data_IF_906802681151
#
_entry.id   IF_906802681151
#
_cell.length_a   1.000
_cell.length_b   1.000
_cell.length_c   1.000
_cell.angle_alpha   90.00
_cell.angle_beta   90.00
_cell.angle_gamma   90.00
#
_symmetry.space_group_name_H-M   'P 1'
#
loop_
_entity.id
_entity.type
_entity.pdbx_description
1 polymer ?
#
# COMPACT_ATOMS: atom_id res chain seq x y z
N UNK A 1 -28.81 6.29 -20.64
CA UNK A 1 -28.15 5.30 -19.64
C UNK A 1 -28.77 3.55 -19.74
N UNK A 2 -28.45 2.53 -20.40
CA UNK A 2 -28.61 1.40 -20.73
C UNK A 2 -29.05 0.53 -19.51
N UNK A 3 -30.03 0.99 -18.63
CA UNK A 3 -30.31 0.44 -17.75
C UNK A 3 -30.33 -1.17 -17.86
N UNK A 4 -30.61 -2.21 -18.35
CA UNK A 4 -30.43 -3.43 -19.29
C UNK A 4 -28.67 -4.20 -19.00
N UNK A 5 -28.02 -3.43 -19.03
CA UNK A 5 -26.55 -3.66 -19.06
C UNK A 5 -26.30 -4.00 -17.55
N UNK A 6 -26.48 -3.68 -16.75
CA UNK A 6 -26.15 -3.70 -14.91
C UNK A 6 -27.27 -5.33 -14.45
N UNK A 7 -26.93 -6.54 -14.83
CA UNK A 7 -27.32 -7.57 -14.21
C UNK A 7 -27.04 -8.48 -13.10
N UNK A 8 -26.48 -7.92 -12.32
CA UNK A 8 -25.89 -8.76 -11.11
C UNK A 8 -26.58 -7.82 -9.93
N UNK A 9 -27.06 -8.62 -9.15
CA UNK A 9 -27.09 -8.87 -7.51
C UNK A 9 -26.69 -8.36 -6.12
N UNK A 10 -26.76 -6.70 -6.10
CA UNK A 10 -25.98 -6.28 -5.20
C UNK A 10 -25.30 -6.73 -3.79
N UNK A 11 -26.35 -7.86 -3.21
CA UNK A 11 -26.18 -8.86 -2.39
C UNK A 11 -25.43 -9.95 -2.33
N UNK A 12 -24.62 -10.24 -3.75
CA UNK A 12 -23.82 -10.98 -4.13
C UNK A 12 -22.29 -10.45 -4.63
N UNK A 13 -22.22 -9.32 -4.92
CA UNK A 13 -21.26 -8.30 -5.42
C UNK A 13 -20.75 -7.99 -3.57
N UNK A 14 -21.80 -7.45 -2.71
CA UNK A 14 -21.69 -7.50 -1.42
C UNK A 14 -20.94 -9.09 -0.52
N UNK A 15 -21.46 -9.91 -0.77
CA UNK A 15 -20.72 -11.60 -0.31
C UNK A 15 -19.19 -11.52 -0.93
N UNK A 16 -18.95 -11.37 -2.61
CA UNK A 16 -18.00 -11.40 -2.85
C UNK A 16 -16.66 -10.40 -2.35
N UNK A 17 -16.74 -9.34 -2.32
CA UNK A 17 -16.29 -8.12 -1.36
C UNK A 17 -15.95 -8.45 0.06
N UNK A 18 -16.59 -8.68 1.11
CA UNK A 18 -16.55 -8.98 2.49
C UNK A 18 -15.47 -10.61 1.90
N UNK A 19 -15.91 -11.62 1.13
CA UNK A 19 -15.10 -12.43 1.42
C UNK A 19 -13.96 -12.56 1.17
N UNK A 20 -13.18 -11.51 0.23
CA UNK A 20 -12.12 -11.02 -0.29
C UNK A 20 -11.24 -10.61 0.88
N UNK A 21 -12.13 -9.18 1.37
CA UNK A 21 -11.48 -8.71 2.41
C UNK A 21 -10.91 -9.49 3.75
N UNK A 22 -12.15 -10.38 4.27
CA UNK A 22 -11.92 -11.47 5.52
C UNK A 22 -10.96 -12.60 4.94
N UNK A 23 -10.67 -12.54 3.57
CA UNK A 23 -9.51 -14.14 3.39
C UNK A 23 -9.72 -14.86 3.28
N UNK A 24 -11.31 -15.10 3.86
CA UNK A 24 -12.32 -16.97 4.01
C UNK A 24 -13.56 -16.77 3.88
N UNK A 25 -14.01 -17.62 3.23
CA UNK A 25 -15.96 -17.64 3.28
C UNK A 25 -16.71 -17.76 5.47
N UNK A 26 -15.57 -18.71 5.67
CA UNK A 26 -15.68 -18.79 7.17
C UNK A 26 -15.98 -17.47 8.04
N UNK A 27 -14.87 -16.61 7.80
CA UNK A 27 -14.39 -14.57 8.33
C UNK A 27 -15.84 -14.36 7.97
N UNK A 28 -15.85 -13.90 6.37
CA UNK A 28 -16.96 -12.80 5.54
C UNK A 28 -17.99 -13.58 6.43
N UNK A 29 -18.56 -14.30 6.67
CA UNK A 29 -19.66 -15.15 6.66
C UNK A 29 -20.42 -15.04 8.38
N UNK A 30 -19.23 -14.48 9.26
CA UNK A 30 -19.21 -14.31 10.68
C UNK A 30 -19.51 -12.59 10.64
N UNK A 31 -18.68 -12.09 9.69
CA UNK A 31 -18.86 -10.89 9.24
C UNK A 31 -20.29 -10.07 8.99
N UNK A 32 -20.84 -10.99 8.04
CA UNK A 32 -22.33 -10.63 7.55
C UNK A 32 -23.54 -11.20 8.09
N UNK A 33 -22.96 -11.92 9.23
CA UNK A 33 -24.40 -12.47 10.10
C UNK A 33 -24.83 -14.11 9.18
N UNK A 34 -24.12 -14.78 8.56
CA UNK A 34 -24.57 -15.39 7.34
C UNK A 34 -23.98 -16.96 7.75
N UNK A 35 -24.47 -18.07 6.93
CA UNK A 35 -24.06 -19.03 7.13
C UNK A 35 -22.63 -19.26 5.60
N UNK A 36 -21.83 -19.83 6.38
CA UNK A 36 -20.39 -20.10 5.19
C UNK A 36 -21.16 -20.89 3.65
N UNK A 37 -22.17 -21.75 3.93
CA UNK A 37 -23.02 -22.77 2.33
C UNK A 37 -23.67 -21.66 1.66
N UNK A 38 -24.15 -20.21 2.06
CA UNK A 38 -25.13 -19.67 1.89
C UNK A 38 -24.24 -18.04 1.06
N UNK A 39 -23.28 -17.79 1.94
CA UNK A 39 -22.30 -16.96 1.20
C UNK A 39 -21.32 -17.39 0.22
N UNK A 40 -20.82 -18.78 0.42
CA UNK A 40 -20.49 -19.74 -1.31
C UNK A 40 -21.68 -19.75 -2.27
N UNK A 41 -22.76 -20.20 -1.93
CA UNK A 41 -23.72 -19.89 -3.21
C UNK A 41 -23.61 -18.51 -3.63
N UNK A 42 -23.74 -17.40 -2.71
CA UNK A 42 -23.89 -16.25 -3.28
C UNK A 42 -22.70 -15.79 -4.19
N UNK A 43 -21.55 -16.07 -3.78
CA UNK A 43 -20.72 -15.76 -4.73
C UNK A 43 -20.49 -16.37 -5.58
N UNK A 44 -20.72 -17.68 -6.01
CA UNK A 44 -20.39 -18.77 -6.60
C UNK A 44 -21.88 -18.15 -7.95
N UNK A 45 -22.65 -17.60 -7.40
CA UNK A 45 -23.84 -17.03 -8.31
C UNK A 45 -23.22 -15.50 -9.01
N UNK A 46 -22.43 -14.78 -8.29
CA UNK A 46 -22.36 -13.56 -8.68
C UNK A 46 -21.18 -14.51 -10.07
N UNK A 47 -20.27 -15.09 -9.44
CA UNK A 47 -19.27 -15.95 -10.71
C UNK A 47 -19.46 -16.08 -11.98
N UNK A 48 -21.25 -16.64 -11.87
CA UNK A 48 -22.36 -17.43 -12.88
C UNK A 48 -23.00 -16.29 -13.31
N UNK A 49 -23.02 -15.28 -12.64
CA UNK A 49 -23.78 -13.94 -13.55
C UNK A 49 -23.13 -13.37 -14.27
N UNK A 50 -21.38 -12.75 -13.99
CA UNK A 50 -20.32 -11.96 -14.74
C UNK A 50 -19.40 -13.07 -15.50
N UNK A 51 -19.81 -14.78 -15.57
CA UNK A 51 -19.29 -14.94 -16.41
C UNK A 51 -18.14 -15.11 -15.91
N UNK A 52 -17.58 -15.10 -14.89
CA UNK A 52 -15.71 -14.95 -14.70
C UNK A 52 -15.68 -15.75 -13.14
N UNK A 53 -14.39 -16.20 -12.73
CA UNK A 53 -14.12 -16.67 -11.63
C UNK A 53 -13.38 -16.01 -11.35
N UNK A 54 -13.40 -15.36 -10.10
CA UNK A 54 -13.16 -14.18 -8.92
C UNK A 54 -12.35 -14.61 -7.81
N UNK A 55 -12.38 -15.92 -7.64
CA UNK A 55 -11.36 -17.21 -6.62
C UNK A 55 -11.09 -18.43 -6.96
N UNK A 56 -9.74 -18.46 -6.72
CA UNK A 56 -9.03 -19.63 -7.20
C UNK A 56 -8.78 -20.67 -5.91
N UNK A 57 -9.09 -21.68 -5.42
CA UNK A 57 -8.20 -22.29 -4.17
C UNK A 57 -7.36 -23.35 -4.33
N UNK A 58 -6.51 -22.73 -3.91
CA UNK A 58 -4.80 -23.08 -3.58
C UNK A 58 -5.03 -23.46 -2.55
N UNK A 59 -5.07 -25.12 -1.93
CA UNK A 59 -5.45 -25.44 -1.31
C UNK A 59 -6.20 -25.53 -0.11
N UNK A 60 -6.21 -24.84 1.24
CA UNK A 60 -6.93 -24.51 1.42
C UNK A 60 -7.74 -22.90 1.51
N UNK A 61 -6.69 -22.41 0.92
CA UNK A 61 -6.77 -20.94 0.67
C UNK A 61 -7.83 -20.02 -0.21
N UNK A 62 -8.50 -18.88 -0.69
CA UNK A 62 -9.51 -18.69 -1.72
C UNK A 62 -8.30 -17.44 -1.99
N UNK A 63 -7.96 -17.76 -3.20
CA UNK A 63 -6.72 -16.44 -3.56
C UNK A 63 -7.50 -15.80 -4.77
N UNK A 64 -7.56 -14.07 -4.61
CA UNK A 64 -8.26 -13.61 -5.89
C UNK A 64 -7.65 -14.20 -7.27
N UNK A 65 -8.93 -14.31 -8.25
CA UNK A 65 -8.07 -14.20 -9.42
C UNK A 65 -7.63 -13.09 -10.33
N UNK A 66 -7.26 -13.06 -11.30
CA UNK A 66 -6.94 -11.73 -12.18
C UNK A 66 -8.44 -10.77 -12.11
N UNK A 67 -9.20 -11.63 -12.63
CA UNK A 67 -10.93 -10.86 -12.45
C UNK A 67 -11.19 -10.23 -11.38
N UNK A 68 -10.84 -11.49 -10.17
CA UNK A 68 -11.41 -11.19 -8.78
C UNK A 68 -10.69 -9.66 -8.13
N UNK A 69 -9.27 -9.64 -8.47
CA UNK A 69 -8.62 -8.18 -8.20
C UNK A 69 -8.70 -7.06 -9.10
N UNK A 70 -9.49 -6.92 -10.07
CA UNK A 70 -9.97 -6.11 -11.02
C UNK A 70 -11.48 -5.45 -10.72
N UNK A 71 -12.13 -6.34 -9.88
CA UNK A 71 -13.79 -6.51 -9.58
C UNK A 71 -13.62 -5.96 -8.21
N UNK A 72 -12.62 -6.25 -7.53
CA UNK A 72 -12.62 -5.92 -5.79
C UNK A 72 -12.84 -4.62 -6.11
N UNK A 73 -12.31 -3.79 -6.58
CA UNK A 73 -12.09 -1.96 -6.44
C UNK A 73 -13.32 -1.38 -6.96
N UNK A 74 -14.02 -2.01 -7.65
CA UNK A 74 -15.08 -1.60 -8.41
C UNK A 74 -16.43 -1.90 -7.52
N UNK A 75 -16.15 -3.11 -7.02
CA UNK A 75 -17.18 -3.83 -5.96
C UNK A 75 -17.43 -2.92 -4.49
N UNK A 76 -15.69 -2.54 -4.05
CA UNK A 76 -15.65 -1.34 -3.19
C UNK A 76 -16.20 -0.04 -3.10
N UNK A 77 -16.11 0.54 -4.27
CA UNK A 77 -16.73 1.71 -5.14
C UNK A 77 -18.37 1.96 -4.43
N UNK A 78 -18.97 0.42 -4.90
CA UNK A 78 -20.32 0.51 -4.78
C UNK A 78 -21.11 0.46 -3.16
N UNK A 79 -20.10 -0.29 -2.54
CA UNK A 79 -20.34 -0.91 -1.13
C UNK A 79 -19.81 0.83 -0.61
N UNK A 80 -19.04 1.36 -0.70
CA UNK A 80 -19.18 3.24 -0.12
C UNK A 80 -20.25 3.84 -0.37
N UNK A 81 -20.96 3.64 -1.81
CA UNK A 81 -21.61 4.28 -1.98
C UNK A 81 -22.87 4.06 -1.73
N UNK A 82 -23.25 2.62 -1.54
CA UNK A 82 -24.24 2.07 -0.95
C UNK A 82 -24.38 2.23 0.84
N UNK A 83 -23.51 2.81 1.95
CA UNK A 83 -23.03 3.11 2.71
C UNK A 83 -23.39 4.42 3.01
N UNK A 84 -23.14 5.55 2.06
CA UNK A 84 -23.61 7.22 1.53
C UNK A 84 -24.96 7.27 1.24
N UNK A 85 -26.18 5.92 1.25
CA UNK A 85 -27.12 5.88 1.23
C UNK A 85 -28.05 5.61 1.97
N UNK A 86 -27.78 4.73 2.63
CA UNK A 86 -27.90 4.21 3.78
C UNK A 86 -27.95 5.62 5.05
N UNK A 87 -26.85 6.20 5.07
CA UNK A 87 -26.12 7.24 5.84
C UNK A 87 -27.40 8.55 5.55
N UNK A 88 -27.51 8.90 4.04
CA UNK A 88 -28.36 9.93 3.71
C UNK A 88 -29.91 9.66 4.37
N UNK A 89 -30.03 8.35 4.12
CA UNK A 89 -31.65 7.93 4.08
C UNK A 89 -32.03 7.88 6.22
N UNK A 90 -31.02 7.20 6.55
CA UNK A 90 -30.98 7.42 8.36
C UNK A 90 -30.93 9.15 8.70
N UNK A 91 -31.59 9.88 8.20
CA UNK A 91 -31.11 11.34 8.48
C UNK A 91 -29.86 11.99 9.43
N UNK A 92 -29.06 11.23 9.50
CA UNK A 92 -27.38 10.93 10.21
C UNK A 92 -26.49 11.22 8.61
N UNK A 93 -26.81 12.20 7.91
CA UNK A 93 -25.97 13.05 7.18
C UNK A 93 -25.79 13.94 7.97
N UNK A 94 -24.69 13.96 9.21
CA UNK A 94 -24.28 15.22 10.00
C UNK A 94 -22.97 14.63 8.65
N UNK A 95 -22.67 15.97 8.11
CA UNK A 95 -20.79 16.36 7.65
C UNK A 95 -20.83 16.01 8.96
N UNK A 96 -19.33 14.56 8.07
CA UNK A 96 -18.50 14.08 9.18
C UNK A 96 -17.40 15.60 9.05
N UNK A 97 -17.76 16.22 9.90
CA UNK A 97 -16.55 17.48 10.20
C UNK A 97 -16.05 16.85 11.54
N UNK A 98 -14.49 17.51 11.12
CA UNK A 98 -13.62 17.33 12.13
C UNK A 98 -12.39 16.99 11.78
N UNK A 99 -11.44 17.11 12.92
CA UNK A 99 -9.74 17.13 12.18
C UNK A 99 -9.32 15.89 12.94
N UNK A 100 -8.41 15.01 11.39
CA UNK A 100 -7.67 14.02 11.99
C UNK A 100 -6.49 14.38 11.55
N UNK A 101 -5.45 13.33 12.44
CA UNK A 101 -4.18 13.49 12.19
C UNK A 101 -3.19 12.57 11.87
N UNK A 102 -3.23 12.63 10.65
CA UNK A 102 -2.35 11.15 10.29
C UNK A 102 -0.58 11.55 10.21
N UNK A 103 -0.27 10.17 10.87
CA UNK A 103 1.73 10.35 10.68
C UNK A 103 1.88 9.01 9.81
N UNK A 104 2.73 9.40 9.13
CA UNK A 104 3.13 8.18 7.82
C UNK A 104 5.17 8.47 8.24
N UNK A 105 5.76 7.44 7.53
CA UNK A 105 6.77 7.80 7.16
C UNK A 105 6.93 8.49 5.99
N UNK A 106 8.23 9.46 5.87
CA UNK A 106 8.23 10.80 4.81
C UNK A 106 7.99 10.20 3.02
N UNK A 107 8.54 9.38 3.04
CA UNK A 107 8.04 9.04 1.51
C UNK A 107 6.60 8.25 1.21
N UNK A 108 5.58 7.39 1.99
CA UNK A 108 4.39 7.60 1.86
C UNK A 108 3.89 8.78 2.19
N UNK A 109 4.09 10.16 3.30
CA UNK A 109 3.36 10.94 3.21
C UNK A 109 3.54 11.71 2.13
N UNK A 110 4.50 11.87 1.48
CA UNK A 110 4.62 12.93 0.17
C UNK A 110 4.36 12.43 -1.34
N UNK A 111 4.57 10.94 -1.30
CA UNK A 111 4.67 10.40 -2.37
C UNK A 111 3.28 9.36 -2.63
N UNK A 112 2.48 9.09 -1.28
CA UNK A 112 1.52 8.07 -1.46
C UNK A 112 0.31 8.56 -1.05
N UNK A 113 0.39 9.36 0.26
CA UNK A 113 -1.27 9.76 0.44
C UNK A 113 -1.74 11.14 -0.06
N UNK A 114 -1.12 12.00 -1.01
CA UNK A 114 -1.79 13.18 -1.42
C UNK A 114 -3.05 12.98 -2.17
N UNK A 115 -3.01 11.89 -3.52
CA UNK A 115 -4.46 11.56 -3.60
C UNK A 115 -5.33 10.90 -2.69
N UNK A 116 -4.72 9.96 -2.29
CA UNK A 116 -5.68 9.45 -0.91
C UNK A 116 -6.67 10.71 -0.64
N UNK A 117 -5.61 11.60 0.18
CA UNK A 117 -6.62 12.77 1.14
C UNK A 117 -7.09 13.46 -0.13
N UNK A 118 -6.91 13.94 -0.89
CA UNK A 118 -7.65 14.38 -2.60
C UNK A 118 -9.05 13.50 -2.55
N UNK A 119 -9.25 12.28 -2.51
CA UNK A 119 -10.76 11.89 -2.47
C UNK A 119 -11.13 12.20 -1.18
N UNK A 120 -10.15 11.55 0.02
CA UNK A 120 -10.87 12.53 1.29
C UNK A 120 -11.99 13.12 1.39
N UNK A 121 -11.38 14.37 0.76
CA UNK A 121 -11.45 15.39 1.22
C UNK A 121 -12.80 15.85 -0.30
N UNK A 122 -12.42 15.39 -1.52
CA UNK A 122 -13.89 15.45 -2.20
C UNK A 122 -14.72 14.85 -1.84
N UNK A 123 -15.07 13.57 -0.83
CA UNK A 123 -16.04 12.82 -0.43
C UNK A 123 -16.44 13.58 1.03
N UNK A 124 -15.73 13.98 1.67
CA UNK A 124 -15.55 14.80 2.75
C UNK A 124 -15.19 16.08 3.23
N UNK A 125 -16.25 17.29 2.93
CA UNK A 125 -15.17 18.32 2.53
C UNK A 125 -15.10 18.88 4.42
N UNK A 126 -16.09 18.88 5.18
CA UNK A 126 -15.93 19.13 6.32
C UNK A 126 -14.57 18.07 7.49
N UNK A 127 -14.21 17.31 6.82
CA UNK A 127 -12.89 16.10 7.95
C UNK A 127 -11.29 16.79 7.39
N UNK A 128 -11.19 18.10 8.20
CA UNK A 128 -9.68 18.64 8.57
C UNK A 128 -8.27 17.77 8.61
N UNK A 129 -7.30 17.79 7.74
CA UNK A 129 -6.33 16.45 7.73
C UNK A 129 -5.33 17.21 8.00
N UNK A 130 -4.53 16.85 9.30
CA UNK A 130 -3.15 17.14 9.79
C UNK A 130 -2.31 15.90 9.10
N UNK A 131 -1.13 16.19 8.13
CA UNK A 131 -0.27 15.08 7.89
C UNK A 131 1.04 15.67 8.64
N UNK A 132 1.47 14.28 9.61
CA UNK A 132 2.88 14.25 10.12
C UNK A 132 3.62 13.68 9.53
N UNK A 133 4.70 14.08 8.85
CA UNK A 133 5.90 13.01 8.21
C UNK A 133 6.91 13.23 9.32
N UNK A 134 7.17 12.24 9.46
CA UNK A 134 7.25 11.48 10.48
C UNK A 134 8.02 9.35 10.63
N UNK A 135 9.32 9.14 10.77
CA UNK A 135 9.93 8.10 10.82
C UNK A 135 10.03 7.45 12.40
N UNK A 136 9.39 8.15 13.19
CA UNK A 136 9.47 8.67 15.14
C UNK A 136 8.26 7.60 15.28
N UNK A 137 8.72 6.23 15.90
CA UNK A 137 7.69 4.93 16.59
C UNK A 137 7.14 6.05 17.49
N UNK A 138 7.26 6.84 18.11
CA UNK A 138 6.46 7.32 19.56
C UNK A 138 5.72 8.65 19.63
N UNK A 139 5.09 8.41 18.59
CA UNK A 139 4.10 10.01 18.29
C UNK A 139 2.34 8.93 18.66
N UNK A 140 2.31 7.96 18.25
CA UNK A 140 1.05 7.33 19.09
C UNK A 140 0.83 7.08 20.41
N UNK A 141 2.15 6.69 21.05
CA UNK A 141 1.84 6.69 22.40
C UNK A 141 1.00 7.75 23.08
N UNK A 142 1.95 9.00 22.47
CA UNK A 142 1.47 10.16 23.51
C UNK A 142 0.70 10.95 22.85
N UNK A 143 -0.40 10.36 22.02
CA UNK A 143 -1.41 10.90 21.55
C UNK A 143 -1.66 11.95 20.23
N UNK A 144 -0.45 12.16 19.79
CA UNK A 144 0.07 12.84 18.53
C UNK A 144 -0.44 12.94 17.30
N UNK A 145 -0.67 11.71 16.97
CA UNK A 145 -1.90 11.29 15.92
C UNK A 145 -2.84 10.59 16.22
N UNK A 146 -3.92 10.35 15.39
CA UNK A 146 -5.02 9.49 15.18
C UNK A 146 -4.54 7.98 14.80
N UNK A 147 -3.78 8.53 13.82
CA UNK A 147 -3.91 7.30 12.26
C UNK A 147 -2.54 7.53 12.60
N UNK A 148 -1.46 6.06 12.22
CA UNK A 148 -0.24 6.12 11.92
C UNK A 148 -0.08 4.89 10.45
N UNK A 149 0.97 5.37 9.58
CA UNK A 149 0.75 4.50 8.40
C UNK A 149 2.88 4.32 8.59
N UNK A 150 2.98 2.92 9.16
CA UNK A 150 4.14 2.36 8.96
C UNK A 150 4.87 0.90 8.48
N UNK A 151 5.84 1.07 7.96
CA UNK A 151 6.27 -0.26 7.41
C UNK A 151 7.04 -1.33 8.60
N UNK A 152 6.48 -1.20 9.81
CA UNK A 152 6.85 -2.12 10.90
C UNK A 152 5.64 -1.85 12.08
N UNK A 153 5.42 -3.08 12.47
CA UNK A 153 4.33 -4.04 13.05
C UNK A 153 4.48 -2.89 14.63
N UNK A 154 3.46 -2.31 15.23
CA UNK A 154 3.70 -2.01 16.71
C UNK A 154 3.93 -3.06 17.70
N UNK A 155 4.52 -2.58 18.78
CA UNK A 155 4.62 -3.50 19.95
C UNK A 155 4.26 -3.05 20.88
N UNK A 156 3.51 -2.06 20.97
CA UNK A 156 2.74 -1.45 22.08
C UNK A 156 1.40 -1.76 21.89
N UNK A 157 1.05 -2.56 23.15
CA UNK A 157 -0.25 -3.20 23.72
C UNK A 157 -1.35 -2.10 23.60
N UNK A 158 -1.33 -0.87 23.61
CA UNK A 158 -2.11 0.11 23.33
C UNK A 158 -3.05 0.41 22.19
N UNK A 159 -2.07 0.65 21.03
CA UNK A 159 -2.17 -0.03 19.99
C UNK A 159 -3.13 -1.47 18.94
N UNK A 160 -3.83 -0.71 17.90
CA UNK A 160 -4.24 -1.98 17.52
C UNK A 160 -3.45 -1.55 15.58
N UNK A 161 -3.27 -2.54 14.85
CA UNK A 161 -2.54 -2.41 14.04
C UNK A 161 -3.36 -3.40 12.66
N UNK A 162 -3.68 -3.14 11.93
CA UNK A 162 -3.75 -4.10 10.57
C UNK A 162 -3.19 -3.50 9.18
N UNK A 163 -2.63 -4.96 9.19
CA UNK A 163 -1.85 -5.25 7.95
C UNK A 163 -2.25 -4.62 6.80
N UNK A 164 -2.21 -3.50 5.55
CA UNK A 164 -2.98 -3.41 4.85
C UNK A 164 -2.83 -4.13 3.60
N UNK A 165 -0.79 -3.99 3.25
CA UNK A 165 -0.84 -4.38 1.97
C UNK A 165 0.83 -4.67 2.67
N UNK A 166 1.33 -5.35 1.10
CA UNK A 166 3.25 -5.43 1.23
C UNK A 166 3.42 -4.65 -0.16
N UNK A 167 4.36 -3.58 0.16
CA UNK A 167 5.08 -2.93 -0.71
C UNK A 167 6.62 -3.25 -1.37
N UNK A 168 6.27 -3.51 -2.46
CA UNK A 168 7.38 -3.40 -3.33
C UNK A 168 8.55 -2.06 -3.17
N UNK A 169 9.89 -2.05 -3.15
CA UNK A 169 11.00 -1.31 -3.45
C UNK A 169 12.21 -2.09 -4.31
N UNK A 170 12.17 -1.27 -5.18
CA UNK A 170 13.61 -1.91 -6.41
C UNK A 170 14.78 -0.68 -6.18
N UNK A 171 15.88 -0.94 -6.69
CA UNK A 171 16.69 -0.39 -6.82
C UNK A 171 16.95 1.19 -7.99
N UNK A 172 17.26 1.97 -7.88
CA UNK A 172 16.75 3.48 -9.31
C UNK A 172 17.99 3.97 -9.43
N UNK A 173 18.53 4.21 -10.51
CA UNK A 173 19.15 5.50 -10.56
C UNK A 173 19.04 6.34 -11.77
N UNK A 174 19.19 7.85 -11.48
CA UNK A 174 19.22 8.51 -12.53
C UNK A 174 20.28 8.12 -14.00
N UNK A 175 19.74 8.48 -15.58
CA UNK A 175 19.81 7.40 -16.38
C UNK A 175 21.18 8.30 -17.31
N UNK A 176 22.00 9.44 -16.55
CA UNK A 176 23.25 9.52 -16.22
C UNK A 176 24.25 9.42 -15.74
N UNK A 177 23.55 9.04 -14.35
CA UNK A 177 24.49 8.07 -13.22
C UNK A 177 24.68 6.39 -14.28
N UNK A 178 23.30 5.93 -14.48
CA UNK A 178 23.96 4.66 -14.91
C UNK A 178 24.44 4.26 -16.45
N UNK A 179 24.17 5.53 -17.35
CA UNK A 179 25.24 5.66 -18.64
C UNK A 179 26.59 5.83 -18.19
N UNK A 180 26.73 6.29 -16.86
CA UNK A 180 28.69 6.89 -16.35
C UNK A 180 28.95 4.90 -15.94
N UNK A 181 28.18 4.67 -15.41
CA UNK A 181 28.63 3.04 -14.67
C UNK A 181 28.63 2.23 -16.11
N UNK A 182 28.07 2.12 -17.34
CA UNK A 182 28.21 1.60 -18.17
C UNK A 182 27.47 0.43 -18.88
N UNK A 183 27.27 0.28 -19.62
CA UNK A 183 26.19 -0.56 -20.32
C UNK A 183 26.96 -1.77 -20.43
N UNK A 184 26.05 -2.89 -20.53
CA UNK A 184 25.79 -3.62 -19.71
C UNK A 184 25.82 -3.82 -18.35
N UNK A 185 24.81 -3.30 -17.34
CA UNK A 185 25.08 -3.00 -15.83
C UNK A 185 25.36 -4.17 -15.29
N UNK A 186 26.12 -4.71 -14.96
CA UNK A 186 26.83 -5.85 -14.46
C UNK A 186 26.86 -6.00 -12.83
N UNK A 187 26.99 -6.86 -12.03
CA UNK A 187 27.08 -6.77 -10.16
C UNK A 187 28.75 -6.33 -10.38
N UNK A 188 29.52 -6.20 -11.10
CA UNK A 188 30.97 -5.78 -11.02
C UNK A 188 31.06 -4.43 -10.64
N UNK A 189 30.45 -3.78 -11.88
CA UNK A 189 29.84 -2.18 -11.65
C UNK A 189 29.10 -1.90 -10.53
N UNK A 190 28.29 -2.35 -10.34
CA UNK A 190 27.20 -2.28 -9.15
C UNK A 190 28.51 -2.17 -7.74
N UNK A 191 28.59 -2.87 -7.65
CA UNK A 191 30.04 -3.27 -6.67
C UNK A 191 31.30 -2.22 -6.31
N UNK A 192 31.32 -1.17 -7.21
CA UNK A 192 32.11 0.08 -7.51
C UNK A 192 31.13 1.59 -7.40
N UNK A 193 29.86 1.09 -7.18
CA UNK A 193 28.75 2.45 -7.26
C UNK A 193 28.67 3.00 -5.93
N UNK A 194 27.96 3.98 -6.35
CA UNK A 194 27.83 5.11 -5.14
C UNK A 194 26.66 4.74 -4.66
N UNK A 195 25.72 4.56 -3.74
CA UNK A 195 24.20 4.50 -2.43
C UNK A 195 24.33 5.55 -2.32
N UNK A 196 23.11 5.40 -1.82
CA UNK A 196 22.18 6.51 -0.94
C UNK A 196 22.06 5.69 0.49
N UNK A 197 21.97 5.68 1.88
CA UNK A 197 21.68 5.28 2.63
C UNK A 197 21.36 6.08 3.95
N UNK A 198 21.09 5.29 5.26
CA UNK A 198 21.28 6.19 6.13
C UNK A 198 22.39 5.72 7.10
N UNK A 199 22.35 6.41 7.88
CA UNK A 199 23.81 6.90 9.45
C UNK A 199 23.96 5.33 9.42
N UNK A 200 22.85 4.02 9.31
CA UNK A 200 23.18 3.05 9.74
C UNK A 200 22.96 2.20 9.02
N UNK A 201 23.77 2.22 7.18
CA UNK A 201 23.09 1.57 6.32
C UNK A 201 23.73 0.03 6.32
N UNK A 202 24.12 -0.93 7.86
CA UNK A 202 23.86 -1.98 7.64
C UNK A 202 22.96 -3.33 7.18
N UNK A 203 21.71 -2.99 7.69
CA UNK A 203 20.56 -3.48 7.23
C UNK A 203 20.23 -3.53 5.70
N UNK A 204 20.80 -1.98 5.10
CA UNK A 204 20.34 -1.94 3.53
C UNK A 204 21.14 -2.78 2.71
N UNK A 205 22.41 -2.49 3.16
CA UNK A 205 24.07 -3.25 2.57
C UNK A 205 24.01 -4.51 3.00
N UNK A 206 23.26 -5.01 3.70
CA UNK A 206 22.74 -7.04 3.69
C UNK A 206 22.06 -7.40 2.93
N UNK A 207 20.53 -6.78 2.85
CA UNK A 207 19.83 -6.84 2.07
C UNK A 207 19.79 -6.61 0.72
N UNK A 208 20.98 -5.91 0.01
CA UNK A 208 21.50 -5.57 -1.02
C UNK A 208 22.28 -6.44 -1.40
N UNK A 209 23.42 -6.89 -0.78
CA UNK A 209 24.15 -8.38 -0.81
C UNK A 209 23.66 -9.30 -0.46
N UNK A 210 22.39 -9.69 -0.57
CA UNK A 210 21.24 -11.24 -0.81
C UNK A 210 21.25 -10.77 -2.17
N UNK A 211 21.23 -9.88 -3.08
CA UNK A 211 20.66 -9.98 -4.76
C UNK A 211 22.34 -10.03 -5.07
N UNK A 212 23.80 -10.72 -4.31
CA UNK A 212 24.65 -11.02 -4.67
C UNK A 212 26.10 -9.92 -5.23
N UNK A 213 25.24 -8.63 -4.81
CA UNK A 213 26.42 -7.28 -4.44
C UNK A 213 27.40 -7.89 -3.23
N UNK A 214 28.02 -7.10 -3.62
CA UNK A 214 29.54 -6.89 -2.25
C UNK A 214 29.62 -5.72 -1.72
N UNK A 215 28.72 -5.43 -1.19
CA UNK A 215 28.72 -3.50 -0.83
C UNK A 215 29.22 -3.63 0.46
N UNK A 216 30.19 -2.33 0.75
CA UNK A 216 30.44 -1.92 1.63
C UNK A 216 30.41 -0.63 2.62
N UNK A 217 30.15 -0.11 3.53
CA UNK A 217 30.02 1.20 4.08
C UNK A 217 31.00 2.22 2.61
N UNK A 218 31.81 1.86 2.64
CA UNK A 218 32.47 2.51 1.23
C UNK A 218 31.93 3.11 0.49
N UNK A 219 30.56 2.02 -0.23
CA UNK A 219 29.61 2.59 -0.84
C UNK A 219 28.47 3.25 -0.89
N UNK A 220 28.18 3.87 0.68
CA UNK A 220 27.58 4.57 0.93
C UNK A 220 27.94 6.15 0.68
N UNK A 221 28.43 6.77 -0.26
CA UNK A 221 28.58 7.77 -0.18
C UNK A 221 27.65 9.15 0.20
N UNK A 222 26.26 8.89 -0.10
CA UNK A 222 25.22 9.81 0.68
C UNK A 222 24.71 9.46 1.40
N UNK A 223 24.83 10.18 2.58
CA UNK A 223 23.52 9.78 3.76
C UNK A 223 22.62 10.57 4.41
N UNK A 224 21.38 10.43 4.86
CA UNK A 224 20.53 11.08 5.05
C UNK A 224 19.29 10.01 5.96
N UNK A 225 18.82 10.38 6.90
CA UNK A 225 17.91 10.43 7.20
C UNK A 225 16.45 10.02 6.61
N UNK A 226 16.56 11.00 5.65
CA UNK A 226 15.07 11.16 5.34
C UNK A 226 15.34 10.99 3.71
N UNK A 227 14.24 10.13 3.33
CA UNK A 227 14.11 8.99 2.01
C UNK A 227 14.14 10.20 1.29
N UNK A 228 12.79 11.36 0.92
CA UNK A 228 12.90 12.11 -0.15
C UNK A 228 14.47 12.97 -0.85
N UNK A 229 15.21 13.19 0.55
CA UNK A 229 16.34 13.75 0.45
C UNK A 229 16.97 12.56 -0.48
N UNK A 230 17.19 10.92 0.14
CA UNK A 230 17.80 10.56 -0.88
C UNK A 230 17.37 10.40 -2.21
N UNK A 231 15.75 10.32 -2.17
CA UNK A 231 15.19 10.12 -3.60
C UNK A 231 15.51 11.36 -4.31
N UNK A 232 15.76 12.93 -4.31
CA UNK A 232 15.53 13.84 -4.65
C UNK A 232 17.36 14.13 -5.19
N UNK A 233 18.26 13.03 -4.56
CA UNK A 233 19.58 13.33 -4.68
C UNK A 233 19.88 12.03 -5.72
N UNK A 234 18.76 11.20 -6.02
CA UNK A 234 19.78 9.99 -6.96
C UNK A 234 18.75 10.34 -8.46
N UNK A 235 17.97 11.34 -8.26
CA UNK A 235 16.86 12.06 -9.33
C UNK A 235 18.54 12.75 -10.13
N UNK A 236 19.10 13.22 -9.08
CA UNK A 236 20.18 14.72 -9.71
C UNK A 236 21.49 13.64 -9.96
N UNK A 237 21.53 12.39 -9.94
CA UNK A 237 22.76 11.46 -10.33
C UNK A 237 23.95 11.36 -9.26
N UNK A 238 23.70 11.61 -8.44
CA UNK A 238 24.54 11.29 -6.93
C UNK A 238 24.66 10.19 -6.87
N UNK A 239 24.03 8.98 -7.04
CA UNK A 239 24.03 7.66 -6.37
C UNK A 239 23.20 7.11 -6.86
N UNK A 240 22.70 5.52 -6.49
CA UNK A 240 22.07 4.54 -6.95
C UNK A 240 20.96 4.81 -5.58
N UNK A 241 19.80 4.12 -6.03
CA UNK A 241 19.00 3.71 -4.85
C UNK A 241 17.69 3.47 -4.48
N UNK A 242 17.15 3.18 -3.31
CA UNK A 242 15.74 1.96 -3.24
C UNK A 242 14.56 3.45 -2.85
N UNK A 243 13.49 2.89 -4.11
CA UNK A 243 12.76 3.42 -3.76
C UNK A 243 11.33 2.45 -3.97
N UNK A 244 10.14 3.01 -3.50
CA UNK A 244 8.89 2.27 -4.18
C UNK A 244 8.85 2.05 -5.46
N UNK A 245 8.44 0.53 -5.93
CA UNK A 245 8.21 0.44 -7.53
C UNK A 245 6.87 1.37 -7.65
N UNK A 246 6.51 1.33 -7.09
CA UNK A 246 4.94 2.59 -7.68
C UNK A 246 5.19 3.79 -7.73
N UNK A 247 6.65 3.98 -7.12
CA UNK A 247 6.83 5.58 -7.13
C UNK A 247 8.21 5.52 -8.10
N UNK A 248 8.81 4.70 -8.48
CA UNK A 248 9.82 4.84 -8.97
C UNK A 248 9.75 4.44 -10.66
N UNK A 249 9.01 3.88 -10.73
CA UNK A 249 8.38 3.38 -12.42
C UNK A 249 7.62 4.85 -12.89
N UNK A 250 6.89 5.48 -11.98
CA UNK A 250 6.26 6.67 -12.72
C UNK A 250 7.45 7.77 -12.81
N UNK A 251 9.02 7.96 -12.15
CA UNK A 251 9.46 9.15 -12.67
C UNK A 251 10.50 8.81 -13.75
N UNK A 252 10.24 9.77 -14.53
CA UNK A 252 10.54 9.63 -16.06
C UNK A 252 12.34 10.24 -15.56
N UNK A 253 12.68 10.50 -14.79
CA UNK A 253 14.26 11.13 -14.58
C UNK A 253 14.91 9.63 -13.59
N UNK A 254 14.27 8.55 -13.52
CA UNK A 254 15.25 7.63 -13.27
C UNK A 254 14.84 6.30 -13.64
N UNK A 255 15.78 5.30 -13.60
CA UNK A 255 15.35 3.67 -14.60
C UNK A 255 15.74 2.70 -13.81
N UNK A 256 15.18 1.51 -13.48
CA UNK A 256 15.23 0.11 -12.43
C UNK A 256 16.88 -0.11 -12.90
N UNK A 257 17.56 -0.44 -12.06
CA UNK A 257 19.15 -0.97 -12.20
C UNK A 257 19.04 -2.62 -12.07
N UNK A 258 18.53 -3.26 -12.08
CA UNK A 258 18.17 -4.21 -11.68
C UNK A 258 16.75 -4.91 -11.84
N UNK A 259 16.57 -4.41 -13.46
CA UNK A 259 15.07 -4.75 -13.50
C UNK A 259 14.15 -6.18 -13.32
N UNK A 260 15.64 -7.19 -13.42
CA UNK A 260 14.87 -9.03 -13.29
C UNK A 260 15.42 -8.97 -11.79
N UNK A 261 15.72 -8.54 -11.02
CA UNK A 261 16.17 -8.72 -9.69
C UNK A 261 14.45 -9.22 -9.05
N UNK A 262 14.15 -9.62 -8.34
CA UNK A 262 13.08 -9.54 -6.94
C UNK A 262 13.26 -8.49 -6.12
N UNK A 263 12.10 -7.95 -6.31
CA UNK A 263 11.36 -6.65 -5.25
C UNK A 263 12.24 -6.95 -3.88
N UNK A 264 12.16 -6.23 -2.95
CA UNK A 264 12.67 -6.48 -1.75
C UNK A 264 11.25 -5.85 -1.54
N UNK A 265 10.20 -6.10 -0.48
CA UNK A 265 8.90 -6.39 -0.25
C UNK A 265 9.08 -6.22 1.99
N UNK A 266 8.14 -4.92 2.02
CA UNK A 266 8.13 -4.52 3.54
C UNK A 266 6.23 -4.54 3.68
N UNK A 267 6.13 -4.61 4.40
CA UNK A 267 4.57 -4.65 5.15
C UNK A 267 3.93 -3.06 5.40
N UNK A 268 2.83 -2.58 4.85
CA UNK A 268 2.10 -1.02 5.64
C UNK A 268 1.34 -1.81 6.47
N UNK A 269 0.94 -0.95 8.07
CA UNK A 269 0.33 -1.26 8.65
C UNK A 269 -0.27 0.32 8.80
N UNK A 270 -1.59 0.12 9.19
CA UNK A 270 -2.31 1.08 9.88
C UNK A 270 -2.53 0.65 10.91
N UNK A 271 -2.14 1.61 11.69
CA UNK A 271 -2.31 1.69 13.29
C UNK A 271 -2.79 2.68 13.68
N UNK A 272 -3.75 2.88 14.77
CA UNK A 272 -4.59 3.49 15.74
C UNK A 272 -4.76 3.18 17.08
N UNK A 273 -4.98 3.77 17.98
CA UNK A 273 -5.18 3.62 19.38
C UNK A 273 -6.44 2.97 19.57
N UNK A 274 -6.54 2.09 20.32
CA UNK A 274 -7.86 1.12 20.61
C UNK A 274 -8.91 1.86 21.47
N UNK A 275 -8.73 2.98 21.42
CA UNK A 275 -10.13 3.82 21.98
C UNK A 275 -10.45 4.30 20.69
N UNK A 276 -10.06 4.77 19.98
CA UNK A 276 -10.85 4.73 18.41
C UNK A 276 -11.21 3.89 17.11
N UNK A 277 -11.76 2.84 18.18
CA UNK A 277 -12.67 1.37 17.65
C UNK A 277 -14.11 1.94 17.62
#
# INVERSE_FOLDING_TARGET
MDWKSTQFDWNRARAFLVTAEEGSLSAAGRALGMTQPTLGRQVSALEKELDVMLFDRVGKQLVLTASGLELVDYVRQMSDAATRISMAASGQSQQLDGEVCITAIDSIAALCLPPIIQRIRQSYPGISIEVIASDALSNLGRREADIAIRNVQPSQPDLVAKKICDVAARLYGCKEYIDRLGHPITIEKLNKADFTGFNRSEEMISGLNSFGLSLTQDNVSVVSENHLVQWEMMKQGTALGMMMEAVGDKEPLVERVLPNSKAITFPIWLVAHQQLK
#
